data_IF_306639942466
#
_entry.id   IF_306639942466
#
_cell.length_a   1.000
_cell.length_b   1.000
_cell.length_c   1.000
_cell.angle_alpha   90.00
_cell.angle_beta   90.00
_cell.angle_gamma   90.00
#
_symmetry.space_group_name_H-M   'P 1'
#
loop_
_entity.id
_entity.type
_entity.pdbx_description
1 polymer ?
#
# COMPACT_ATOMS: atom_id res chain seq x y z
N UNK A 1 -13.00 -4.03 27.06
CA UNK A 1 -13.35 -4.45 24.64
C UNK A 1 -14.88 -3.71 24.47
N UNK A 2 -15.99 -4.23 24.77
CA UNK A 2 -17.03 -3.73 24.28
C UNK A 2 -17.50 -1.95 24.48
N UNK A 3 -16.97 -1.30 25.52
CA UNK A 3 -17.04 -0.03 25.62
C UNK A 3 -16.02 0.27 24.30
N UNK A 4 -14.36 -0.30 24.32
CA UNK A 4 -13.64 0.25 23.74
C UNK A 4 -13.66 0.26 22.07
N UNK A 5 -14.21 -0.83 21.72
CA UNK A 5 -15.21 -0.97 20.16
C UNK A 5 -16.53 0.00 20.04
N UNK A 6 -16.95 0.42 21.14
CA UNK A 6 -18.26 1.54 21.15
C UNK A 6 -17.68 2.94 20.61
N UNK A 7 -16.67 2.82 21.37
CA UNK A 7 -15.90 4.41 21.19
C UNK A 7 -15.39 4.82 20.12
N UNK A 8 -14.60 2.91 19.73
CA UNK A 8 -13.75 3.24 18.33
C UNK A 8 -14.67 3.50 17.05
N UNK A 9 -15.79 2.37 17.44
CA UNK A 9 -17.07 3.26 16.71
C UNK A 9 -17.63 4.17 16.39
N UNK A 10 -17.76 4.74 17.37
CA UNK A 10 -18.41 6.64 17.34
C UNK A 10 -17.37 7.49 16.79
N UNK A 11 -16.17 7.39 17.19
CA UNK A 11 -15.08 7.98 16.19
C UNK A 11 -15.37 8.10 14.84
N UNK A 12 -14.84 6.44 14.24
CA UNK A 12 -14.77 6.03 13.20
C UNK A 12 -16.30 6.64 12.17
N UNK A 13 -17.42 6.74 13.02
CA UNK A 13 -19.08 6.91 12.96
C UNK A 13 -18.77 8.61 12.61
N UNK A 14 -18.21 9.40 13.28
CA UNK A 14 -18.08 10.85 13.27
C UNK A 14 -17.54 11.53 12.13
N UNK A 15 -15.68 10.24 11.56
CA UNK A 15 -15.14 10.61 10.81
C UNK A 15 -16.37 10.80 9.16
N UNK A 16 -17.32 9.57 9.14
CA UNK A 16 -18.09 9.57 8.18
C UNK A 16 -19.10 10.33 7.99
N UNK A 17 -19.85 10.36 9.18
CA UNK A 17 -21.14 11.28 9.33
C UNK A 17 -21.03 12.60 9.04
N UNK A 18 -20.03 13.31 9.71
CA UNK A 18 -19.43 15.05 9.51
C UNK A 18 -18.82 15.20 7.86
N UNK A 19 -19.58 14.45 6.92
CA UNK A 19 -18.95 15.03 5.31
C UNK A 19 -17.52 15.21 5.02
N UNK A 20 -16.79 14.40 5.94
CA UNK A 20 -15.23 14.73 6.34
C UNK A 20 -15.21 13.13 4.87
N UNK A 21 -15.54 12.69 4.92
CA UNK A 21 -15.43 11.40 3.78
C UNK A 21 -16.52 10.75 2.95
N UNK A 22 -16.59 10.60 1.91
CA UNK A 22 -17.38 10.09 0.67
C UNK A 22 -18.07 8.50 1.18
N UNK A 23 -17.26 7.83 1.73
CA UNK A 23 -17.14 6.29 2.00
C UNK A 23 -16.17 6.05 2.67
N UNK A 24 -16.06 5.41 3.51
CA UNK A 24 -15.00 4.31 4.33
C UNK A 24 -15.31 3.05 4.54
N UNK A 25 -14.46 2.29 4.36
CA UNK A 25 -14.24 1.09 5.32
C UNK A 25 -13.43 0.51 5.93
N UNK A 26 -13.58 0.10 7.40
CA UNK A 26 -12.65 -0.44 8.80
C UNK A 26 -12.50 -1.85 9.40
N UNK A 27 -11.63 -2.20 9.60
CA UNK A 27 -11.77 -3.63 9.89
C UNK A 27 -10.49 -3.43 10.58
N UNK A 28 -10.68 -4.44 11.97
CA UNK A 28 -9.91 -4.03 13.29
C UNK A 28 -9.93 -6.58 13.27
N UNK A 29 -8.69 -6.22 13.94
CA UNK A 29 -8.22 -7.99 14.12
C UNK A 29 -7.79 -7.94 15.23
N UNK A 30 -7.88 -8.59 16.18
CA UNK A 30 -7.33 -8.89 17.78
C UNK A 30 -6.95 -9.92 17.83
N UNK A 31 -5.79 -10.97 18.26
CA UNK A 31 -5.21 -12.46 18.47
C UNK A 31 -5.91 -12.96 16.93
N UNK A 32 -5.85 -12.55 15.99
CA UNK A 32 -6.30 -13.74 14.98
C UNK A 32 -7.74 -13.44 14.49
N UNK A 33 -8.67 -12.92 15.46
CA UNK A 33 -10.27 -12.57 15.37
C UNK A 33 -10.77 -11.17 14.77
N UNK A 34 -11.66 -11.28 13.70
CA UNK A 34 -11.78 -9.97 13.05
C UNK A 34 -12.88 -9.70 14.73
N UNK A 35 -12.59 -8.10 15.40
CA UNK A 35 -13.05 -7.60 16.34
C UNK A 35 -14.63 -6.80 15.69
N UNK A 36 -13.86 -5.93 14.64
CA UNK A 36 -14.53 -4.76 14.09
C UNK A 36 -14.81 -4.86 12.37
N UNK A 37 -15.90 -4.81 11.90
CA UNK A 37 -16.17 -4.79 10.33
C UNK A 37 -17.08 -3.91 10.11
N UNK A 38 -16.44 -2.48 9.88
CA UNK A 38 -17.92 -1.67 9.28
C UNK A 38 -17.58 -1.11 8.01
N UNK A 39 -18.54 -0.36 7.42
CA UNK A 39 -18.49 0.26 6.18
C UNK A 39 -19.35 1.21 6.34
N UNK A 40 -19.19 2.84 5.97
CA UNK A 40 -20.20 4.13 6.47
C UNK A 40 -19.97 4.73 4.59
N UNK A 41 -21.29 5.29 4.22
CA UNK A 41 -21.66 5.94 2.92
C UNK A 41 -21.49 4.95 1.88
N UNK A 42 -21.41 5.37 0.83
CA UNK A 42 -22.46 4.92 -0.29
C UNK A 42 -21.05 4.89 -1.77
N UNK A 43 -21.48 3.85 -2.51
CA UNK A 43 -20.63 3.43 -4.05
C UNK A 43 -20.61 4.99 -5.00
N UNK A 44 -21.95 5.78 -4.75
CA UNK A 44 -21.14 6.96 -5.83
C UNK A 44 -22.69 7.54 -5.68
N UNK A 45 -22.44 8.44 -5.38
CA UNK A 45 -23.51 9.85 -5.09
C UNK A 45 -25.37 9.11 -4.08
N UNK A 46 -26.32 9.83 -4.33
CA UNK A 46 -27.21 10.03 -3.52
C UNK A 46 -28.13 8.43 -3.51
N UNK A 47 -28.73 7.95 -4.84
CA UNK A 47 -29.10 6.80 -5.07
C UNK A 47 -27.87 5.75 -5.40
N UNK A 48 -27.11 5.18 -4.84
CA UNK A 48 -26.34 4.45 -4.68
C UNK A 48 -26.50 3.04 -3.66
N UNK A 49 -26.34 2.06 -3.88
CA UNK A 49 -26.19 1.63 -2.46
C UNK A 49 -25.16 1.76 -1.43
N UNK A 50 -25.19 1.26 -0.30
CA UNK A 50 -24.24 1.58 0.72
C UNK A 50 -23.15 0.93 0.70
N UNK A 51 -21.95 1.29 0.98
CA UNK A 51 -20.56 0.78 1.00
C UNK A 51 -20.74 -0.73 2.12
N UNK A 52 -20.43 -1.60 1.68
CA UNK A 52 -19.55 -2.92 2.75
C UNK A 52 -18.75 -3.33 2.78
N UNK A 53 -18.60 -3.55 3.86
CA UNK A 53 -17.04 -4.19 4.49
C UNK A 53 -16.56 -4.79 3.48
N UNK A 54 -16.43 -6.07 3.57
CA UNK A 54 -16.37 -7.42 2.67
C UNK A 54 -16.51 -7.12 1.29
N UNK A 55 -17.11 -6.03 0.60
CA UNK A 55 -17.41 -6.59 -0.99
C UNK A 55 -17.11 -5.52 -1.41
N UNK A 56 -16.91 -4.17 -0.94
CA UNK A 56 -16.81 -2.95 -1.24
C UNK A 56 -15.38 -2.82 -1.78
N UNK A 57 -14.83 -2.17 -3.26
CA UNK A 57 -13.63 -2.55 -3.51
C UNK A 57 -13.14 -1.19 -3.57
N UNK A 58 -11.79 -0.41 -3.00
CA UNK A 58 -11.68 0.34 -2.71
C UNK A 58 -10.05 0.54 -3.35
N UNK A 59 -9.19 1.68 -3.69
CA UNK A 59 -8.41 1.77 -3.87
C UNK A 59 -6.98 1.63 -2.71
N UNK A 60 -6.19 0.96 -2.53
CA UNK A 60 -5.44 0.38 -1.48
C UNK A 60 -4.53 1.63 -1.43
N UNK A 61 -4.14 2.47 -2.83
CA UNK A 61 -2.73 3.29 -2.81
C UNK A 61 -1.61 2.67 -2.47
N UNK A 62 -0.56 3.40 -1.78
CA UNK A 62 0.83 2.56 -1.13
C UNK A 62 1.00 1.28 -0.36
N UNK A 63 -0.60 0.74 -0.03
CA UNK A 63 -0.31 -0.32 0.76
C UNK A 63 0.05 -1.49 -0.15
N UNK A 64 -0.48 -0.85 -1.86
CA UNK A 64 0.29 -2.26 -2.86
C UNK A 64 1.63 -2.27 -2.60
N UNK A 65 2.54 -1.95 -1.88
CA UNK A 65 4.38 -1.66 -1.53
C UNK A 65 4.21 -2.70 -0.85
N UNK A 66 3.76 -2.74 0.21
CA UNK A 66 3.53 -4.04 1.41
C UNK A 66 3.49 -5.70 0.52
N UNK A 67 2.06 -5.26 -0.46
CA UNK A 67 2.14 -6.65 -1.11
C UNK A 67 3.55 -6.67 -2.10
N UNK A 68 3.93 -6.18 -2.84
CA UNK A 68 5.42 -5.83 -3.32
C UNK A 68 6.34 -6.17 -2.53
N UNK A 69 6.46 -5.79 -1.38
CA UNK A 69 7.30 -6.25 -0.60
C UNK A 69 7.73 -7.65 -0.58
N UNK A 70 6.44 -8.25 0.41
CA UNK A 70 6.35 -10.19 0.69
C UNK A 70 6.13 -10.37 -1.04
N UNK A 71 5.94 -9.95 -2.16
CA UNK A 71 6.38 -10.65 -3.42
C UNK A 71 7.91 -10.65 -3.34
N UNK A 72 8.58 -9.40 -3.02
CA UNK A 72 10.10 -9.35 -3.57
C UNK A 72 10.71 -10.02 -2.38
N UNK A 73 10.14 -10.90 -0.96
CA UNK A 73 10.40 -11.94 -0.08
C UNK A 73 10.48 -12.82 -0.80
N UNK A 74 9.57 -13.04 -1.18
CA UNK A 74 8.90 -14.77 -2.07
C UNK A 74 9.97 -14.92 -2.95
N UNK A 75 10.41 -14.14 -4.08
CA UNK A 75 11.59 -14.15 -4.79
C UNK A 75 13.23 -14.22 -4.15
N UNK A 76 13.12 -13.84 -2.94
CA UNK A 76 14.78 -13.97 -2.37
C UNK A 76 14.58 -15.11 -1.29
N UNK A 77 13.26 -16.12 -1.05
CA UNK A 77 13.52 -16.96 -0.62
C UNK A 77 13.23 -18.02 -1.92
N UNK A 78 12.95 -17.80 -2.57
CA UNK A 78 13.48 -18.84 -3.86
C UNK A 78 14.76 -18.48 -4.99
N UNK A 79 15.35 -17.86 -4.11
CA UNK A 79 17.14 -17.23 -4.81
C UNK A 79 16.52 -16.99 -6.33
N UNK A 80 16.01 -16.33 -6.41
CA UNK A 80 15.23 -15.85 -7.99
C UNK A 80 16.38 -14.31 -8.32
N UNK A 81 16.68 -13.78 -6.82
CA UNK A 81 17.36 -12.40 -7.11
C UNK A 81 17.76 -12.35 -5.54
N UNK A 82 18.78 -11.31 -5.37
CA UNK A 82 18.90 -10.90 -4.18
C UNK A 82 18.64 -9.20 -4.35
N UNK A 83 19.06 -9.05 -2.46
CA UNK A 83 18.67 -7.44 -2.59
C UNK A 83 19.98 -6.36 -3.22
N UNK A 84 21.12 -7.26 -2.97
CA UNK A 84 22.72 -6.19 -3.08
C UNK A 84 22.62 -6.42 -5.03
N UNK A 85 22.19 -7.15 -5.20
CA UNK A 85 21.78 -7.32 -6.85
C UNK A 85 21.69 -6.09 -7.40
N UNK A 86 22.36 -6.27 -8.84
CA UNK A 86 22.70 -4.71 -9.67
C UNK A 86 21.26 -4.82 -10.48
N UNK A 87 19.93 -3.38 -10.56
CA UNK A 87 19.13 -3.61 -11.75
C UNK A 87 19.71 -4.11 -12.77
N UNK A 88 20.80 -3.87 -13.10
CA UNK A 88 21.89 -3.84 -14.48
C UNK A 88 21.75 -5.18 -14.84
N UNK A 89 21.66 -6.03 -14.01
CA UNK A 89 21.85 -7.77 -14.44
C UNK A 89 19.81 -7.95 -14.91
N UNK A 90 19.55 -7.70 -14.47
CA UNK A 90 17.75 -7.84 -15.41
C UNK A 90 17.78 -6.58 -16.39
N UNK A 91 18.07 -5.55 -16.16
CA UNK A 91 17.56 -4.16 -17.37
C UNK A 91 18.94 -3.55 -17.49
N UNK A 92 20.10 -4.32 -18.30
CA UNK A 92 21.36 -3.85 -19.02
C UNK A 92 21.37 -2.43 -19.94
N UNK A 93 19.54 -2.17 -20.55
CA UNK A 93 19.95 -1.26 -21.28
C UNK A 93 19.20 -0.10 -20.78
N UNK A 94 19.07 -0.13 -19.38
CA UNK A 94 18.50 0.85 -18.55
C UNK A 94 19.32 2.29 -18.47
N UNK A 95 19.44 3.08 -18.34
CA UNK A 95 20.41 4.15 -18.35
C UNK A 95 21.43 4.55 -17.02
N UNK A 96 22.37 4.37 -17.26
CA UNK A 96 23.62 3.94 -16.03
C UNK A 96 23.71 5.52 -15.18
N UNK A 97 23.41 6.38 -15.57
CA UNK A 97 23.33 7.41 -14.67
C UNK A 97 24.54 7.59 -13.92
N UNK A 98 25.96 7.09 -13.80
CA UNK A 98 27.12 6.95 -13.36
C UNK A 98 27.07 6.09 -12.08
N UNK A 99 26.03 5.60 -12.02
CA UNK A 99 25.94 4.76 -10.36
C UNK A 99 25.16 3.04 -10.88
N UNK A 100 25.45 2.86 -9.84
CA UNK A 100 24.97 1.60 -9.58
C UNK A 100 23.44 1.67 -8.41
N UNK A 101 22.50 0.66 -9.11
CA UNK A 101 21.29 1.14 -8.18
C UNK A 101 20.86 -0.65 -7.87
N UNK A 102 21.24 -1.06 -6.63
CA UNK A 102 20.49 -2.27 -6.23
C UNK A 102 19.35 -2.27 -6.12
N UNK A 103 18.65 -3.56 -5.54
CA UNK A 103 17.26 -4.11 -5.64
C UNK A 103 16.72 -3.20 -4.10
N UNK A 104 17.54 -3.46 -3.52
CA UNK A 104 17.65 -2.81 -2.56
C UNK A 104 17.09 -1.53 -2.06
N UNK A 105 18.13 -0.88 -2.88
CA UNK A 105 18.22 0.68 -2.70
C UNK A 105 16.55 1.10 -3.37
N UNK A 106 15.93 0.62 -4.09
CA UNK A 106 14.45 0.70 -4.80
C UNK A 106 13.60 0.04 -3.67
N UNK A 107 13.39 -0.89 -3.06
CA UNK A 107 12.87 -1.48 -2.15
C UNK A 107 12.52 -0.74 -0.67
N UNK A 108 13.82 0.16 -0.96
CA UNK A 108 14.22 1.18 0.89
C UNK A 108 13.88 2.51 0.40
N UNK A 109 13.47 2.81 -0.85
CA UNK A 109 13.69 4.16 -0.95
C UNK A 109 15.13 5.02 -1.10
N UNK A 110 16.18 4.48 -0.95
CA UNK A 110 17.33 5.05 -0.73
C UNK A 110 17.68 5.07 -2.39
N UNK A 111 17.91 5.08 -3.28
CA UNK A 111 18.33 4.97 -5.03
C UNK A 111 18.24 6.17 -5.59
N UNK A 112 17.80 7.47 -4.87
CA UNK A 112 17.64 8.53 -5.62
C UNK A 112 16.93 8.77 -7.00
N UNK A 113 16.00 7.92 -6.92
CA UNK A 113 15.08 8.49 -7.94
C UNK A 113 14.18 9.12 -7.40
N UNK A 114 13.77 10.39 -8.50
CA UNK A 114 12.73 11.06 -8.15
C UNK A 114 11.41 10.54 -7.81
N UNK A 115 10.75 11.67 -7.20
CA UNK A 115 8.58 11.26 -6.92
C UNK A 115 8.14 11.93 -8.88
N UNK A 116 6.90 12.01 -8.51
CA UNK A 116 6.62 12.40 -9.64
C UNK A 116 6.59 13.63 -9.88
N UNK A 117 6.80 14.84 -11.12
CA UNK A 117 6.50 15.75 -11.15
C UNK A 117 4.81 16.45 -12.00
N UNK A 118 4.53 17.39 -11.99
CA UNK A 118 3.58 18.15 -12.58
C UNK A 118 2.36 17.39 -12.41
N UNK A 119 1.90 16.68 -13.74
CA UNK A 119 0.69 16.06 -14.06
C UNK A 119 1.21 14.46 -13.83
N UNK A 120 1.91 13.86 -13.80
CA UNK A 120 2.91 12.46 -14.04
C UNK A 120 1.85 11.62 -12.88
N UNK A 121 1.47 12.14 -11.76
CA UNK A 121 0.67 11.29 -10.80
C UNK A 121 -1.26 11.49 -11.48
N UNK A 122 -1.66 12.04 -12.10
CA UNK A 122 -2.88 12.21 -12.61
C UNK A 122 -3.20 11.90 -14.04
N UNK A 123 -2.45 11.14 -14.64
CA UNK A 123 -2.27 10.29 -16.08
C UNK A 123 -2.62 9.34 -15.72
N UNK A 124 -3.98 9.43 -17.11
CA UNK A 124 -4.68 8.21 -17.34
C UNK A 124 -4.44 7.70 -18.68
N UNK A 125 -3.07 7.79 -19.34
CA UNK A 125 -2.30 7.03 -20.35
C UNK A 125 -2.61 5.78 -19.87
N UNK A 126 -2.70 4.16 -20.71
CA UNK A 126 -2.03 3.41 -20.66
C UNK A 126 -1.55 2.59 -20.90
N UNK A 127 -0.53 2.68 -19.47
CA UNK A 127 1.07 2.29 -19.87
C UNK A 127 1.25 0.94 -19.07
N UNK A 128 1.94 -0.09 -19.69
CA UNK A 128 2.46 -0.47 -19.43
C UNK A 128 3.55 -0.65 -18.44
N UNK A 129 4.06 -1.62 -17.50
CA UNK A 129 5.36 -1.44 -16.09
C UNK A 129 6.88 -1.19 -17.35
N UNK A 130 7.06 -1.75 -18.31
CA UNK A 130 7.88 -1.18 -19.30
C UNK A 130 7.85 0.26 -19.92
N UNK A 131 6.64 0.29 -20.26
CA UNK A 131 6.95 1.41 -20.68
C UNK A 131 6.44 2.62 -19.71
N UNK A 132 6.08 2.46 -18.68
CA UNK A 132 6.23 3.23 -17.64
C UNK A 132 7.27 3.94 -17.23
N UNK A 133 8.32 3.23 -17.78
CA UNK A 133 9.93 3.46 -17.13
C UNK A 133 10.01 4.88 -17.66
N UNK A 134 9.64 5.01 -19.35
CA UNK A 134 10.03 6.27 -19.87
C UNK A 134 9.28 7.64 -19.37
N UNK A 135 9.26 7.74 -18.30
CA UNK A 135 8.42 8.72 -17.48
C UNK A 135 9.26 9.76 -17.24
N UNK A 136 10.41 8.54 -16.39
CA UNK A 136 11.87 8.73 -15.01
C UNK A 136 13.42 8.35 -15.15
N UNK A 137 13.04 7.03 -16.56
CA UNK A 137 14.20 6.63 -16.49
C UNK A 137 15.82 7.63 -16.80
N UNK A 138 15.20 8.56 -17.53
CA UNK A 138 16.55 9.81 -17.71
C UNK A 138 16.68 10.84 -17.57
N UNK A 139 15.81 10.71 -16.02
CA UNK A 139 16.34 12.13 -15.27
C UNK A 139 17.29 11.63 -14.37
N UNK A 140 18.25 12.69 -14.23
CA UNK A 140 19.36 12.70 -12.85
C UNK A 140 18.70 12.15 -11.74
N UNK A 141 19.71 11.46 -11.05
CA UNK A 141 18.77 10.91 -9.25
C UNK A 141 19.54 12.44 -8.67
N UNK A 142 18.67 12.16 -7.44
CA UNK A 142 18.57 13.25 -6.52
C UNK A 142 19.59 12.96 -5.40
N UNK A 143 20.24 11.92 -5.37
CA UNK A 143 21.26 11.91 -4.71
C UNK A 143 22.10 10.09 -5.13
N UNK A 144 23.43 10.48 -4.65
CA UNK A 144 23.61 8.81 -4.96
C UNK A 144 23.13 7.98 -4.14
N UNK A 145 23.07 6.79 -4.77
CA UNK A 145 22.30 5.78 -4.44
C UNK A 145 23.13 4.79 -3.10
N UNK A 146 21.67 4.94 -2.54
CA UNK A 146 22.78 4.50 -0.53
C UNK A 146 23.05 5.85 0.57
N UNK A 147 22.62 6.96 -0.35
CA UNK A 147 23.64 7.98 0.32
C UNK A 147 22.32 9.13 1.02
N UNK A 148 20.99 9.24 0.78
CA UNK A 148 19.69 9.62 1.48
C UNK A 148 18.68 8.64 1.30
N UNK A 149 17.40 9.23 1.60
CA UNK A 149 16.45 8.61 1.55
C UNK A 149 15.47 9.42 1.05
N UNK A 150 14.40 8.83 -0.20
CA UNK A 150 13.98 9.73 -0.74
C UNK A 150 12.45 9.21 -0.92
N UNK A 151 11.10 8.58 -0.46
CA UNK A 151 9.85 8.07 -0.64
C UNK A 151 9.73 8.54 -2.35
N UNK A 152 9.51 7.59 -3.40
CA UNK A 152 9.21 7.35 -4.58
C UNK A 152 8.69 6.59 -5.01
N UNK A 153 7.47 6.26 -5.51
CA UNK A 153 6.63 5.55 -6.16
C UNK A 153 7.35 4.83 -7.55
N UNK A 154 8.19 5.79 -8.04
CA UNK A 154 8.88 5.33 -9.59
C UNK A 154 9.61 4.29 -9.15
N UNK A 155 10.54 3.95 -7.81
CA UNK A 155 11.60 3.10 -7.61
C UNK A 155 10.55 1.73 -7.37
N UNK A 156 9.36 1.37 -7.18
CA UNK A 156 8.15 0.34 -7.54
C UNK A 156 7.98 0.07 -8.63
N UNK A 157 7.31 1.36 -9.63
CA UNK A 157 7.74 1.28 -11.00
C UNK A 157 8.82 0.34 -11.43
N UNK A 158 10.07 0.94 -11.02
CA UNK A 158 11.42 0.25 -12.03
C UNK A 158 11.74 -1.27 -10.80
N UNK A 159 10.94 -1.22 -9.51
CA UNK A 159 11.05 -2.84 -9.04
C UNK A 159 10.66 -3.65 -9.50
N UNK A 160 9.11 -3.58 -9.99
CA UNK A 160 8.41 -4.28 -10.80
C UNK A 160 8.61 -4.20 -11.89
N UNK A 161 9.59 -3.93 -12.65
CA UNK A 161 9.93 -4.42 -13.99
C UNK A 161 11.57 -5.23 -13.87
N UNK A 162 12.73 -5.28 -12.28
CA UNK A 162 13.49 -6.38 -12.41
C UNK A 162 12.57 -7.64 -12.03
N UNK A 163 11.49 -7.27 -11.11
CA UNK A 163 10.85 -8.76 -10.43
C UNK A 163 10.30 -9.31 -11.83
N UNK A 164 9.81 -8.76 -12.58
CA UNK A 164 8.66 -9.60 -13.21
C UNK A 164 9.68 -10.15 -15.31
N UNK A 165 11.18 -9.37 -14.92
CA UNK A 165 12.38 -10.52 -15.64
C UNK A 165 12.78 -11.52 -14.96
N UNK A 166 13.12 -11.32 -13.72
CA UNK A 166 13.45 -12.10 -12.63
C UNK A 166 12.80 -13.47 -12.54
N UNK A 167 11.14 -13.37 -12.48
CA UNK A 167 9.98 -14.09 -12.63
C UNK A 167 9.87 -15.30 -14.08
N UNK A 168 10.08 -14.63 -14.76
CA UNK A 168 10.22 -14.75 -16.39
C UNK A 168 8.46 -14.79 -16.90
N UNK A 169 7.73 -14.12 -15.87
CA UNK A 169 6.62 -13.93 -16.07
C UNK A 169 5.84 -12.64 -15.83
N UNK A 170 4.64 -12.17 -16.00
CA UNK A 170 3.99 -10.73 -15.51
C UNK A 170 4.05 -10.56 -14.17
N UNK A 171 4.46 -9.03 -13.71
CA UNK A 171 4.25 -9.01 -12.31
C UNK A 171 3.44 -9.17 -11.05
N UNK A 172 2.06 -9.22 -11.73
CA UNK A 172 0.55 -9.16 -11.22
C UNK A 172 0.80 -10.97 -11.65
N UNK A 173 1.31 -11.63 -12.18
CA UNK A 173 0.56 -13.33 -11.91
C UNK A 173 1.65 -13.74 -11.07
N UNK A 174 2.82 -13.42 -10.99
CA UNK A 174 3.70 -13.58 -10.17
C UNK A 174 2.89 -13.28 -8.27
N UNK A 175 2.55 -11.66 -8.27
CA UNK A 175 2.06 -11.52 -6.92
C UNK A 175 0.46 -12.24 -6.63
N UNK A 176 -0.14 -12.52 -7.83
CA UNK A 176 -1.42 -13.19 -7.42
C UNK A 176 -1.23 -14.72 -6.80
N UNK A 177 -0.01 -15.52 -7.37
CA UNK A 177 0.17 -16.75 -7.29
C UNK A 177 0.91 -16.44 -5.65
N UNK A 178 1.93 -15.90 -5.59
CA UNK A 178 2.46 -16.09 -4.70
C UNK A 178 2.24 -15.41 -3.15
N UNK A 179 1.35 -14.57 -3.09
CA UNK A 179 0.80 -13.97 -2.19
C UNK A 179 -0.89 -13.26 -1.90
N UNK A 180 -1.16 -13.11 -3.30
CA UNK A 180 -2.88 -12.80 -2.91
C UNK A 180 -3.29 -14.51 -2.72
N UNK A 181 -2.99 -15.21 -3.19
CA UNK A 181 -4.00 -16.60 -3.52
C UNK A 181 -3.15 -17.61 -2.36
N UNK A 182 -1.67 -17.22 -1.62
CA UNK A 182 -1.41 -17.70 -0.32
C UNK A 182 -1.92 -17.36 0.73
N UNK A 183 -2.10 -15.63 0.51
CA UNK A 183 -3.27 -15.14 1.75
C UNK A 183 -4.79 -15.30 2.03
N UNK A 184 -4.97 -16.10 0.75
CA UNK A 184 -6.37 -15.98 0.77
C UNK A 184 -7.06 -14.28 0.17
N UNK A 185 -6.37 -13.47 -0.17
CA UNK A 185 -6.69 -12.02 -0.56
C UNK A 185 -8.23 -12.08 -1.86
N UNK A 186 -8.88 -12.91 -1.86
CA UNK A 186 -9.83 -13.54 -2.65
C UNK A 186 -10.30 -12.20 -3.51
N UNK A 187 -11.27 -10.91 -3.01
CA UNK A 187 -11.19 -9.59 -2.51
C UNK A 187 -10.28 -8.84 -3.14
N UNK A 188 -8.79 -8.90 -3.69
CA UNK A 188 -8.09 -7.97 -4.09
C UNK A 188 -7.56 -8.20 -5.49
N UNK A 189 -7.62 -6.84 -6.31
CA UNK A 189 -7.68 -7.26 -7.55
C UNK A 189 -6.30 -6.07 -8.46
N UNK A 190 -5.74 -5.96 -9.44
CA UNK A 190 -5.06 -4.77 -10.18
C UNK A 190 -6.31 -4.24 -10.89
N UNK A 191 -5.97 -2.87 -10.54
CA UNK A 191 -7.45 -1.52 -11.05
C UNK A 191 -7.19 -1.45 -11.94
N UNK A 192 -6.24 -1.70 -13.00
CA UNK A 192 -6.04 -1.15 -14.60
C UNK A 192 -5.65 -2.88 -15.17
N UNK A 193 -5.90 -3.53 -14.81
CA UNK A 193 -6.29 -4.98 -15.55
C UNK A 193 -7.03 -5.04 -16.87
N UNK A 194 -6.95 -4.65 -17.69
CA UNK A 194 -8.06 -4.56 -19.01
C UNK A 194 -8.81 -5.79 -19.00
N UNK A 195 -8.73 -6.66 -19.01
CA UNK A 195 -9.42 -7.95 -19.04
C UNK A 195 -9.95 -8.20 -17.48
N UNK A 196 -9.82 -8.34 -16.53
CA UNK A 196 -10.07 -8.56 -15.38
C UNK A 196 -11.10 -8.03 -14.44
N UNK A 197 -11.01 -6.81 -14.18
CA UNK A 197 -12.46 -5.95 -13.77
C UNK A 197 -13.78 -6.40 -14.47
N UNK A 198 -14.14 -8.11 -14.20
CA UNK A 198 -15.87 -8.36 -14.81
C UNK A 198 -17.12 -6.87 -14.50
N UNK A 199 -17.98 -6.97 -15.07
CA UNK A 199 -18.67 -6.15 -14.84
C UNK A 199 -19.28 -6.61 -13.31
N UNK A 200 -19.68 -7.04 -12.81
CA UNK A 200 -19.70 -7.20 -10.79
C UNK A 200 -18.84 -6.35 -10.79
N UNK A 201 -17.44 -6.87 -10.51
CA UNK A 201 -16.17 -5.97 -9.94
C UNK A 201 -16.44 -4.86 -9.76
N UNK A 202 -16.86 -4.30 -11.45
CA UNK A 202 -16.91 -3.11 -11.64
C UNK A 202 -18.15 -2.03 -10.70
N UNK A 203 -18.82 -2.64 -10.52
CA UNK A 203 -20.29 -2.53 -9.50
C UNK A 203 -19.85 -2.50 -8.37
N UNK A 204 -18.95 -3.34 -7.91
CA UNK A 204 -18.61 -3.50 -6.52
C UNK A 204 -17.33 -2.05 -5.82
N UNK A 205 -17.00 -0.85 -6.85
CA UNK A 205 -15.75 -0.66 -6.99
C UNK A 205 -16.46 0.65 -6.35
N UNK A 206 -16.07 1.45 -5.36
CA UNK A 206 -16.55 3.05 -4.94
C UNK A 206 -15.94 3.82 -6.10
N UNK A 207 -16.89 4.74 -6.09
CA UNK A 207 -16.42 6.03 -6.60
C UNK A 207 -15.78 6.42 -6.06
N UNK A 208 -14.44 7.47 -6.84
CA UNK A 208 -13.16 8.30 -6.21
C UNK A 208 -13.21 9.71 -6.31
N UNK A 209 -12.90 10.33 -5.42
CA UNK A 209 -13.27 11.64 -4.92
C UNK A 209 -11.85 12.35 -4.73
N UNK A 210 -12.10 13.51 -4.70
CA UNK A 210 -10.87 14.38 -4.35
C UNK A 210 -11.62 15.68 -3.25
N UNK A 211 -11.22 16.02 -2.46
CA UNK A 211 -11.51 17.15 -1.24
C UNK A 211 -11.63 18.56 -1.99
N UNK A 212 -12.72 19.57 -1.95
CA UNK A 212 -12.53 20.64 -2.24
C UNK A 212 -13.53 22.11 -0.56
N UNK A 213 -12.53 22.48 -1.19
CA UNK A 213 -12.90 23.77 -0.08
C UNK A 213 -14.79 24.02 0.06
N UNK A 214 -15.75 22.78 -1.25
CA UNK A 214 -16.76 23.25 -0.81
C UNK A 214 -17.58 21.93 -1.05
N UNK A 215 -16.97 20.73 0.18
CA UNK A 215 -16.89 19.40 -0.29
C UNK A 215 -16.31 18.37 -0.87
N UNK A 216 -16.68 17.38 -1.48
CA UNK A 216 -15.85 16.36 -2.24
C UNK A 216 -16.34 16.89 -3.96
N UNK A 217 -16.01 16.08 -5.11
CA UNK A 217 -16.14 16.46 -6.43
C UNK A 217 -15.32 14.93 -6.67
N UNK A 218 -16.20 14.59 -8.00
CA UNK A 218 -15.30 13.06 -8.65
C UNK A 218 -14.10 13.35 -8.83
N UNK A 219 -12.89 12.60 -8.19
CA UNK A 219 -11.55 12.21 -8.46
C UNK A 219 -11.16 12.21 -9.98
N UNK A 220 -10.20 12.67 -10.43
CA UNK A 220 -9.49 12.93 -12.31
C UNK A 220 -9.53 11.15 -12.41
N UNK A 221 -10.10 10.94 -13.12
CA UNK A 221 -9.81 9.45 -13.87
C UNK A 221 -8.09 9.57 -14.42
N UNK A 222 -7.68 8.27 -13.69
CA UNK A 222 -6.16 7.97 -13.80
C UNK A 222 -6.09 6.21 -14.01
N UNK A 223 -5.01 6.12 -14.99
CA UNK A 223 -4.46 5.04 -15.37
C UNK A 223 -3.07 4.50 -14.25
N UNK A 224 -3.27 3.12 -13.41
CA UNK A 224 -2.89 2.81 -12.46
C UNK A 224 -1.86 1.28 -12.91
N UNK A 225 -1.98 1.31 -14.38
CA UNK A 225 -1.30 -0.01 -14.43
C UNK A 225 0.09 -0.11 -14.14
N UNK A 226 0.81 0.98 -14.98
CA UNK A 226 2.49 0.57 -14.99
C UNK A 226 2.81 0.75 -13.48
N UNK A 227 1.84 1.33 -12.85
CA UNK A 227 2.53 1.85 -11.12
C UNK A 227 1.38 0.55 -9.85
N UNK A 228 1.35 -0.50 -10.66
CA UNK A 228 1.10 -1.54 -10.28
C UNK A 228 1.29 -1.89 -8.68
N UNK A 229 2.59 -1.85 -8.55
CA UNK A 229 3.30 -2.33 -7.67
C UNK A 229 3.45 -1.31 -6.28
N UNK A 230 3.13 -0.07 -6.71
CA UNK A 230 3.74 1.15 -5.89
C UNK A 230 1.85 1.82 -5.51
N UNK A 231 0.51 1.23 -6.08
CA UNK A 231 -0.58 1.53 -5.39
C UNK A 231 -1.47 1.08 -6.67
N UNK A 232 -1.15 0.23 -7.67
CA UNK A 232 -2.38 -0.07 -8.81
C UNK A 232 -3.53 -1.59 -7.94
N UNK A 233 -3.51 -1.28 -6.67
CA UNK A 233 -4.73 -2.46 -6.36
C UNK A 233 -6.21 -1.68 -6.36
N UNK A 234 -6.96 -3.10 -6.16
CA UNK A 234 -8.32 -2.37 -5.01
C UNK A 234 -8.30 -3.64 -3.98
N UNK A 235 -8.67 -3.53 -2.95
CA UNK A 235 -9.35 -4.33 -1.98
C UNK A 235 -10.21 -4.13 -0.97
N UNK A 236 -10.37 -5.19 -0.37
CA UNK A 236 -11.64 -5.10 0.71
C UNK A 236 -10.48 -4.70 2.15
N UNK A 237 -11.33 -3.82 3.22
CA UNK A 237 -10.39 -3.85 4.48
C UNK A 237 -10.14 -4.86 4.91
N UNK A 238 -10.80 -6.55 4.85
CA UNK A 238 -10.92 -7.39 5.58
C UNK A 238 -9.85 -8.47 4.48
N UNK A 239 -9.84 -7.99 3.43
CA UNK A 239 -8.61 -8.74 2.73
C UNK A 239 -6.89 -8.09 2.93
N UNK A 240 -7.41 -6.56 3.73
CA UNK A 240 -5.88 -5.98 3.87
C UNK A 240 -5.52 -6.26 5.46
N UNK A 241 -6.70 -6.63 6.63
CA UNK A 241 -6.09 -7.53 7.70
C UNK A 241 -5.73 -8.76 7.35
N UNK A 242 -5.44 -9.33 6.50
CA UNK A 242 -4.69 -10.44 6.06
C UNK A 242 -3.10 -10.49 5.61
N UNK A 243 -3.04 -9.17 4.89
CA UNK A 243 -1.62 -8.85 5.14
C UNK A 243 -0.87 -8.51 5.99
N UNK A 244 -1.75 -7.60 7.13
CA UNK A 244 -1.27 -7.35 8.20
C UNK A 244 -1.19 -8.61 9.54
N UNK A 245 -1.61 -9.58 8.96
CA UNK A 245 -2.09 -10.94 9.91
C UNK A 245 -0.58 -11.46 9.25
N UNK A 246 -0.30 -11.77 8.30
CA UNK A 246 0.65 -12.13 7.29
C UNK A 246 2.18 -11.54 8.41
N UNK A 247 2.06 -10.38 8.47
CA UNK A 247 3.57 -9.43 9.47
C UNK A 247 3.25 -10.22 10.95
N UNK A 248 1.97 -10.33 11.06
CA UNK A 248 1.72 -11.05 12.76
C UNK A 248 2.61 -12.24 12.77
N UNK A 249 1.77 -13.20 11.72
CA UNK A 249 2.53 -14.51 11.87
C UNK A 249 3.87 -14.96 11.52
N UNK A 250 4.44 -13.86 10.63
CA UNK A 250 5.89 -13.87 9.64
C UNK A 250 5.41 -15.51 8.71
N UNK A 251 4.23 -15.44 8.61
CA UNK A 251 3.55 -16.38 7.27
C UNK A 251 4.19 -15.98 6.38
N UNK A 252 4.33 -17.13 5.09
CA UNK A 252 4.72 -17.22 3.48
C UNK A 252 6.00 -16.59 3.46
N UNK A 253 6.94 -15.96 4.43
CA UNK A 253 8.01 -16.09 4.43
C UNK A 253 9.23 -17.00 5.04
N UNK A 254 10.28 -17.17 5.22
CA UNK A 254 11.09 -17.53 5.64
C UNK A 254 11.64 -16.42 7.25
N UNK A 255 11.80 -17.09 8.10
CA UNK A 255 11.80 -16.19 9.06
C UNK A 255 13.20 -15.15 9.08
N UNK A 256 14.27 -15.29 8.13
CA UNK A 256 15.41 -14.55 7.94
C UNK A 256 14.89 -13.22 7.37
N UNK A 257 13.71 -13.83 5.67
CA UNK A 257 13.57 -12.70 4.85
C UNK A 257 12.22 -11.71 5.62
N UNK A 258 11.88 -12.23 6.62
CA UNK A 258 11.31 -11.53 7.59
C UNK A 258 12.15 -9.67 8.24
N UNK A 259 13.13 -10.33 8.86
CA UNK A 259 13.59 -9.82 9.40
C UNK A 259 14.03 -8.60 8.17
N UNK A 260 14.53 -9.06 7.10
CA UNK A 260 14.77 -7.71 5.63
C UNK A 260 13.98 -6.98 5.57
N UNK A 261 12.55 -7.38 5.40
CA UNK A 261 10.95 -6.49 5.34
C UNK A 261 11.20 -6.34 6.07
N UNK A 262 10.89 -6.21 7.68
CA UNK A 262 10.60 -5.23 8.57
C UNK A 262 11.44 -4.62 9.10
N UNK A 263 12.92 -4.71 8.51
CA UNK A 263 14.21 -4.43 9.32
C UNK A 263 14.06 -2.44 8.11
N UNK A 264 13.79 -1.59 9.27
CA UNK A 264 14.43 -0.10 9.06
C UNK A 264 15.67 -0.28 8.91
N UNK A 265 15.92 0.80 7.50
CA UNK A 265 17.16 1.10 6.95
C UNK A 265 17.79 2.30 7.69
N UNK A 266 19.07 2.15 7.76
CA UNK A 266 19.94 4.05 8.33
C UNK A 266 20.79 4.15 7.10
N UNK A 267 20.66 6.00 7.26
CA UNK A 267 21.21 6.57 6.17
C UNK A 267 21.48 7.84 6.77
N UNK A 268 23.17 7.67 6.97
CA UNK A 268 24.35 8.71 7.81
C UNK A 268 23.55 8.36 9.25
N UNK A 269 23.48 7.06 9.73
CA UNK A 269 23.24 6.76 10.81
C UNK A 269 21.96 7.26 11.58
N UNK A 270 21.11 7.88 10.48
CA UNK A 270 19.71 8.15 10.64
C UNK A 270 18.47 7.00 10.26
N UNK A 271 17.51 6.68 11.23
CA UNK A 271 16.80 5.63 10.65
C UNK A 271 15.68 6.03 9.60
N UNK A 272 15.23 5.03 8.47
CA UNK A 272 14.55 5.91 7.79
C UNK A 272 13.00 5.90 7.96
N UNK A 273 13.13 4.98 9.38
CA UNK A 273 11.67 4.17 8.85
C UNK A 273 10.87 3.10 8.37
N UNK A 274 11.59 2.32 6.98
CA UNK A 274 10.93 1.84 6.08
C UNK A 274 11.89 0.61 5.74
N UNK A 275 11.47 -0.30 5.66
CA UNK A 275 12.10 -1.80 5.13
C UNK A 275 11.98 -2.01 3.52
N UNK A 276 11.60 -3.40 3.03
CA UNK A 276 10.76 -3.40 1.99
C UNK A 276 9.59 -3.28 1.86
N UNK A 277 8.86 -2.08 1.58
CA UNK A 277 7.40 -2.00 1.44
C UNK A 277 6.90 -1.91 2.29
N UNK A 278 7.29 -1.90 3.99
CA UNK A 278 6.88 -1.60 4.95
C UNK A 278 7.42 -0.27 5.63
N UNK A 279 6.38 0.73 6.30
CA UNK A 279 6.55 1.65 7.50
C UNK A 279 7.10 0.74 8.55
N UNK A 280 8.35 1.07 9.24
CA UNK A 280 8.55 0.22 10.37
C UNK A 280 9.22 1.34 11.27
N UNK A 281 7.99 1.97 11.95
CA UNK A 281 8.40 3.38 12.83
C UNK A 281 7.94 2.83 14.64
N UNK A 282 8.12 1.31 14.46
CA UNK A 282 7.72 1.11 15.83
C UNK A 282 8.49 2.04 17.14
N UNK A 283 9.46 2.00 17.08
CA UNK A 283 10.32 3.11 18.26
C UNK A 283 10.13 4.29 18.16
N UNK A 284 8.86 5.00 17.13
CA UNK A 284 8.38 6.16 17.59
C UNK A 284 6.97 6.09 18.70
N UNK A 285 7.58 6.27 19.66
CA UNK A 285 6.68 6.77 21.09
C UNK A 285 5.48 5.68 21.14
N UNK A 286 4.72 5.83 21.62
CA UNK A 286 3.21 4.98 21.82
C UNK A 286 2.52 4.66 20.84
N UNK A 287 2.28 5.28 19.74
CA UNK A 287 1.58 5.09 18.34
C UNK A 287 2.62 4.76 17.38
N UNK A 288 4.16 4.03 17.52
CA UNK A 288 4.61 2.95 16.31
C UNK A 288 3.72 1.88 16.04
N UNK A 289 4.31 1.38 14.77
CA UNK A 289 3.33 0.57 14.29
C UNK A 289 4.54 -0.11 12.92
N UNK A 290 3.69 -1.07 12.31
CA UNK A 290 4.52 -1.84 11.01
C UNK A 290 2.99 -1.70 10.02
N UNK A 291 3.27 -1.20 9.00
CA UNK A 291 2.34 -1.42 8.04
C UNK A 291 2.37 -0.20 6.81
N UNK A 292 1.63 0.21 6.23
CA UNK A 292 2.07 1.58 5.43
C UNK A 292 0.41 2.56 5.07
N UNK A 293 0.77 3.76 5.31
CA UNK A 293 -0.32 4.60 4.70
C UNK A 293 -0.23 4.83 3.56
N UNK A 294 -1.64 4.51 3.24
CA UNK A 294 -1.86 4.85 1.15
C UNK A 294 -2.33 5.90 1.13
N UNK A 295 -1.56 6.88 0.21
CA UNK A 295 -2.49 8.36 -0.27
C UNK A 295 -2.54 8.13 -2.03
N UNK A 296 -3.54 8.64 -2.54
CA UNK A 296 -3.25 8.54 -4.06
C UNK A 296 -4.76 9.29 -4.56
N UNK A 297 -5.09 9.43 -5.85
CA UNK A 297 -5.87 9.90 -6.90
C UNK A 297 -7.15 9.44 -6.17
N UNK A 298 -8.12 9.74 -5.17
CA UNK A 298 -9.41 9.44 -4.43
C UNK A 298 -9.00 7.82 -3.92
N UNK A 299 -8.28 8.07 -3.08
CA UNK A 299 -8.03 7.42 -1.29
C UNK A 299 -7.06 7.84 -0.39
N UNK A 300 -7.30 7.27 0.50
CA UNK A 300 -6.76 7.55 1.40
C UNK A 300 -6.56 6.34 2.45
N UNK A 301 -5.83 5.95 3.12
CA UNK A 301 -5.74 4.47 3.38
C UNK A 301 -4.70 4.20 4.57
N UNK A 302 -5.01 3.27 5.31
CA UNK A 302 -4.15 2.79 6.43
C UNK A 302 -3.79 1.13 6.79
N UNK A 303 -3.10 0.61 6.84
CA UNK A 303 -2.66 -0.06 7.18
C UNK A 303 -1.64 -0.59 8.52
N UNK A 304 -2.17 -0.50 10.11
CA UNK A 304 -1.32 -1.03 10.85
C UNK A 304 -1.63 -2.07 11.58
N UNK A 305 -0.11 -2.50 11.82
CA UNK A 305 0.34 -3.73 12.76
C UNK A 305 0.48 -3.32 14.30
N UNK A 306 0.40 -3.82 15.15
CA UNK A 306 1.04 -3.69 16.62
C UNK A 306 1.28 -5.03 17.30
N UNK A 307 2.55 -5.54 16.67
CA UNK A 307 2.74 -6.62 17.20
C UNK A 307 2.87 -7.27 18.67
N UNK A 308 3.04 -6.27 19.70
CA UNK A 308 2.91 -6.16 20.90
C UNK A 308 1.18 -6.49 21.68
N UNK A 309 0.20 -5.92 20.65
CA UNK A 309 -0.99 -6.05 20.92
C UNK A 309 -1.75 -6.91 20.44
N UNK A 310 -1.25 -7.74 19.62
CA UNK A 310 -1.44 -8.89 18.46
C UNK A 310 -2.51 -7.94 17.83
N UNK A 311 -2.11 -6.83 17.48
CA UNK A 311 -3.68 -5.66 16.86
C UNK A 311 -3.68 -5.70 15.14
N UNK A 312 -4.57 -5.96 14.00
CA UNK A 312 -4.80 -4.90 12.78
C UNK A 312 -5.24 -4.32 12.77
N UNK A 313 -5.10 -2.93 12.49
CA UNK A 313 -6.21 -2.16 11.87
C UNK A 313 -5.90 -2.00 10.34
N UNK A 314 -6.91 -1.75 9.26
CA UNK A 314 -7.69 -2.07 7.93
C UNK A 314 -8.56 -0.98 7.75
N UNK A 315 -8.25 0.44 7.19
CA UNK A 315 -8.79 1.72 6.93
C UNK A 315 -9.13 2.21 5.57
N UNK A 316 -9.88 1.89 4.95
CA UNK A 316 -10.09 2.39 3.30
C UNK A 316 -10.75 3.53 3.05
N UNK A 317 -10.73 4.38 2.44
CA UNK A 317 -11.47 5.92 2.42
C UNK A 317 -11.35 6.08 0.76
N UNK A 318 -12.53 6.43 0.04
CA UNK A 318 -12.55 6.33 -1.19
C UNK A 318 -12.35 8.26 -1.80
N UNK A 319 -11.80 8.58 -0.92
CA UNK A 319 -11.24 10.50 -0.91
C UNK A 319 -9.94 10.46 -1.03
N UNK A 320 -9.07 11.68 -1.95
CA UNK A 320 -8.05 12.25 -1.49
C UNK A 320 -8.42 13.41 -0.39
N UNK A 321 -7.71 12.87 0.94
CA UNK A 321 -8.45 13.51 2.05
C UNK A 321 -6.88 14.21 2.96
N UNK A 322 -6.71 15.32 2.65
CA UNK A 322 -5.21 15.73 3.39
C UNK A 322 -5.79 16.32 5.09
N UNK A 323 -4.89 15.66 5.89
CA UNK A 323 -4.68 16.10 7.21
C UNK A 323 -6.32 15.11 8.14
N UNK A 324 -6.45 13.99 7.33
CA UNK A 324 -7.25 12.81 8.45
C UNK A 324 -6.56 12.25 9.38
N UNK A 325 -5.45 12.26 9.29
CA UNK A 325 -4.11 11.17 10.15
C UNK A 325 -4.69 11.09 11.70
N UNK A 326 -4.28 12.20 12.74
CA UNK A 326 -4.75 12.78 13.59
C UNK A 326 -6.30 12.29 14.07
N UNK A 327 -7.11 12.38 13.52
CA UNK A 327 -8.34 11.96 13.69
C UNK A 327 -8.55 10.33 13.75
N UNK A 328 -7.93 9.87 13.00
CA UNK A 328 -7.93 8.13 13.20
C UNK A 328 -6.47 7.96 13.93
N UNK A 329 -5.60 8.27 14.52
CA UNK A 329 -4.80 8.65 15.27
C UNK A 329 -5.75 8.14 16.64
N UNK A 330 -6.29 9.23 16.71
CA UNK A 330 -7.27 9.35 18.07
C UNK A 330 -8.00 8.34 18.41
N UNK A 331 -8.86 7.51 17.31
CA UNK A 331 -9.48 6.37 17.47
C UNK A 331 -8.81 5.06 17.28
N UNK A 332 -7.28 5.13 16.75
CA UNK A 332 -6.72 4.25 17.09
C UNK A 332 -6.12 3.51 18.86
N UNK A 333 -5.65 5.07 19.04
CA UNK A 333 -5.57 4.93 20.73
C UNK A 333 -5.91 4.20 21.19
N UNK A 334 -7.69 4.61 21.00
CA UNK A 334 -8.44 3.94 22.34
C UNK A 334 -8.55 2.47 22.14
N UNK A 335 -8.18 1.78 20.69
CA UNK A 335 -8.31 0.29 20.91
C UNK A 335 -7.07 0.09 21.12
N UNK A 336 -5.80 0.59 21.25
CA UNK A 336 -4.55 0.10 21.98
C UNK A 336 -4.58 0.29 23.38
N UNK A 337 -5.36 1.34 23.92
CA UNK A 337 -5.04 1.77 25.44
C UNK A 337 -5.83 0.39 26.09
N UNK A 338 -7.26 0.30 25.77
CA UNK A 338 -8.13 -0.59 26.36
C UNK A 338 -8.09 -2.26 25.81
N UNK A 339 -7.44 -2.03 24.60
CA UNK A 339 -7.07 -3.62 24.36
C UNK A 339 -6.45 -4.28 24.91
N UNK A 340 -6.64 -5.71 26.16
CA UNK A 340 -5.69 -5.85 27.21
C UNK A 340 -4.31 -6.64 26.10
N UNK A 341 -3.13 -6.39 26.80
CA UNK A 341 -2.04 -6.90 26.07
C UNK A 341 -1.97 -8.44 26.64
#
# INVERSE_FOLDING_TARGET
MKSSLQTFDQKIAAIAEHNQVPALSCAVQHKGEIIYSKAFGKYGGFNSNPVEPETSLFRIASIAKSITGLALGRMIDKKMLSLDESIFEYLPQYPKNNFDISIKHLATHTSGIRSYKGKELFSNKSYGIEEGLALFKNDSLLFVPGADYYYSSYNYVLLSAVMQIAAKESFGSFVQREVLDALKMSQTFEEAAKTSLSKEMKKRTVKMYSKTKNGFKRASRVNNGYKIAAGGYLSTATDIIKLGQAALDQSILESSTWDEVLTQQFVMAKPTYYGLGWQCNQELDDMGYIGHIGQGVGAYTNLFVYPDAELVVALLINASVPNLQTALDSAYEVLRKEIPQ
#
